data_IF_238915778566
#
_entry.id   IF_238915778566
#
_cell.length_a   1.000
_cell.length_b   1.000
_cell.length_c   1.000
_cell.angle_alpha   90.00
_cell.angle_beta   90.00
_cell.angle_gamma   90.00
#
_symmetry.space_group_name_H-M   'P 1'
#
loop_
_entity.id
_entity.type
_entity.pdbx_description
1 polymer ?
#
# COMPACT_ATOMS: atom_id res chain seq x y z
N UNK A 1 -43.62 -41.94 -37.15
CA UNK A 1 -42.95 -42.98 -36.85
C UNK A 1 -42.28 -42.21 -36.09
N UNK A 2 -42.13 -42.48 -34.56
CA UNK A 2 -41.29 -42.34 -33.57
C UNK A 2 -39.96 -42.15 -33.58
N UNK A 3 -38.82 -42.17 -33.03
CA UNK A 3 -38.08 -42.14 -31.89
C UNK A 3 -37.04 -40.89 -31.67
N UNK A 4 -37.06 -39.88 -30.64
CA UNK A 4 -36.29 -39.88 -29.47
C UNK A 4 -35.00 -39.41 -29.34
N UNK A 5 -34.20 -38.75 -28.95
CA UNK A 5 -33.15 -38.47 -28.66
C UNK A 5 -31.70 -38.33 -29.08
N UNK A 6 -31.24 -37.21 -28.13
CA UNK A 6 -30.89 -37.44 -26.66
C UNK A 6 -30.24 -35.48 -26.72
N UNK A 7 -30.24 -34.69 -25.02
CA UNK A 7 -29.40 -33.97 -24.82
C UNK A 7 -28.82 -34.06 -23.94
N UNK A 8 -27.47 -33.92 -23.60
CA UNK A 8 -26.62 -33.83 -22.58
C UNK A 8 -25.61 -32.69 -23.08
N UNK A 9 -26.39 -31.53 -22.64
CA UNK A 9 -25.77 -31.03 -21.00
C UNK A 9 -24.12 -31.87 -20.58
N UNK A 10 -23.30 -30.43 -20.86
CA UNK A 10 -21.87 -30.38 -20.42
C UNK A 10 -21.79 -29.58 -19.42
N UNK A 11 -22.39 -29.48 -18.35
CA UNK A 11 -22.10 -29.34 -17.04
C UNK A 11 -21.27 -29.30 -16.65
N UNK A 12 -20.06 -29.14 -16.86
CA UNK A 12 -18.46 -29.99 -16.32
C UNK A 12 -18.59 -29.56 -14.56
N UNK A 13 -18.67 -30.10 -13.71
CA UNK A 13 -18.67 -30.73 -12.18
C UNK A 13 -17.00 -30.18 -11.94
N UNK A 14 -17.42 -29.20 -11.37
CA UNK A 14 -16.65 -28.67 -10.07
C UNK A 14 -16.34 -29.36 -8.94
N UNK A 15 -15.81 -30.22 -9.00
CA UNK A 15 -15.10 -31.23 -7.73
C UNK A 15 -14.38 -31.04 -6.73
N UNK A 16 -15.20 -30.30 -5.17
CA UNK A 16 -14.40 -30.01 -4.22
C UNK A 16 -13.86 -31.62 -3.48
N UNK A 17 -13.14 -31.07 -3.41
CA UNK A 17 -12.05 -32.23 -3.11
C UNK A 17 -12.36 -31.83 -0.95
N UNK A 18 -12.44 -32.92 -0.16
CA UNK A 18 -12.62 -32.69 1.11
C UNK A 18 -11.45 -32.99 2.01
N UNK A 19 -11.26 -31.52 2.57
CA UNK A 19 -10.03 -31.55 3.34
C UNK A 19 -10.39 -32.14 4.66
N UNK A 20 -10.00 -33.12 4.65
CA UNK A 20 -9.59 -34.16 5.94
C UNK A 20 -9.29 -33.62 7.37
N UNK A 21 -10.40 -33.37 8.14
CA UNK A 21 -10.67 -32.82 9.80
C UNK A 21 -9.61 -33.80 10.16
N UNK A 22 -8.25 -33.46 10.98
CA UNK A 22 -6.94 -34.27 11.83
C UNK A 22 -8.24 -33.75 13.41
N UNK A 23 -8.64 -34.74 14.02
CA UNK A 23 -9.35 -35.00 15.32
C UNK A 23 -7.90 -34.50 16.27
N UNK A 24 -8.02 -33.44 16.89
CA UNK A 24 -6.83 -33.27 18.41
C UNK A 24 -7.92 -33.86 19.50
N UNK A 25 -7.32 -35.30 19.65
CA UNK A 25 -7.39 -35.91 21.06
C UNK A 25 -6.48 -34.77 21.78
N UNK A 26 -7.50 -34.58 22.90
CA UNK A 26 -7.24 -34.78 24.21
C UNK A 26 -5.62 -33.48 24.60
N UNK A 27 -5.87 -32.29 25.47
CA UNK A 27 -5.49 -32.61 26.83
C UNK A 27 -6.53 -31.33 27.79
N UNK A 28 -7.72 -31.58 28.17
CA UNK A 28 -8.32 -30.70 29.55
C UNK A 28 -7.14 -30.86 31.05
N UNK A 29 -6.99 -29.87 30.97
CA UNK A 29 -6.19 -30.20 32.78
C UNK A 29 -6.98 -28.39 32.70
N UNK A 30 -7.99 -28.78 33.73
CA UNK A 30 -8.51 -28.08 34.53
C UNK A 30 -7.31 -28.19 36.28
N UNK A 31 -7.13 -27.21 35.85
CA UNK A 31 -6.42 -26.59 37.48
C UNK A 31 -6.64 -25.10 38.61
N UNK A 32 -7.71 -25.54 38.74
CA UNK A 32 -8.38 -24.24 39.80
C UNK A 32 -7.08 -24.12 41.18
N UNK A 33 -6.83 -23.22 41.28
CA UNK A 33 -6.37 -23.00 42.72
C UNK A 33 -5.18 -21.91 43.01
N UNK A 34 -5.52 -20.19 43.27
CA UNK A 34 -4.72 -19.79 44.10
C UNK A 34 -3.39 -18.97 43.62
N UNK A 35 -3.19 -17.81 43.93
CA UNK A 35 -3.57 -16.38 45.19
C UNK A 35 -3.23 -15.30 44.70
N UNK A 36 -4.18 -14.69 44.68
CA UNK A 36 -3.56 -12.54 45.14
C UNK A 36 -2.13 -12.58 44.83
N UNK A 37 -2.07 -11.93 44.60
CA UNK A 37 -0.66 -11.08 44.93
C UNK A 37 0.31 -10.16 43.07
N UNK A 38 -0.36 -9.25 42.49
CA UNK A 38 0.50 -7.93 41.84
C UNK A 38 -0.26 -7.59 41.15
N UNK A 39 -0.59 -6.16 41.48
CA UNK A 39 -1.46 -5.22 40.48
C UNK A 39 0.51 -4.64 40.32
N UNK A 40 1.08 -4.90 39.40
CA UNK A 40 1.84 -4.35 38.56
C UNK A 40 1.37 -3.59 37.57
N UNK A 41 1.56 -2.00 38.06
CA UNK A 41 1.52 -0.68 37.34
C UNK A 41 1.84 -1.29 35.81
N UNK A 42 1.45 -1.21 34.99
CA UNK A 42 2.06 -1.85 33.95
C UNK A 42 2.65 0.06 33.44
N UNK A 43 4.00 0.44 33.50
CA UNK A 43 4.37 1.66 33.29
C UNK A 43 4.46 1.36 32.30
N UNK A 44 3.72 2.32 31.77
CA UNK A 44 3.67 3.38 30.36
C UNK A 44 4.91 3.56 29.86
N UNK A 45 5.99 2.67 29.13
CA UNK A 45 7.14 3.32 28.69
C UNK A 45 6.87 4.38 27.69
N UNK A 46 7.25 5.25 27.77
CA UNK A 46 6.95 6.43 27.18
C UNK A 46 7.69 6.24 25.81
N UNK A 47 6.37 6.29 24.16
CA UNK A 47 6.90 5.66 23.36
C UNK A 47 8.43 6.46 22.86
N UNK A 48 9.16 6.16 22.10
CA UNK A 48 10.70 6.99 21.73
C UNK A 48 10.58 7.90 20.70
N UNK A 49 9.61 7.97 20.80
CA UNK A 49 9.24 9.25 19.16
C UNK A 49 9.08 10.64 19.53
N UNK A 50 9.43 10.99 20.57
CA UNK A 50 9.69 12.57 20.48
C UNK A 50 11.11 12.51 20.57
N UNK A 51 11.81 11.45 20.98
CA UNK A 51 13.73 11.81 21.62
C UNK A 51 14.47 12.01 20.09
N UNK A 52 13.82 11.26 19.23
CA UNK A 52 14.21 11.23 18.26
C UNK A 52 14.93 12.89 16.64
N UNK A 53 13.71 13.61 17.59
CA UNK A 53 14.03 14.91 16.62
C UNK A 53 15.45 15.46 16.90
N UNK A 54 15.81 15.25 18.43
CA UNK A 54 16.76 16.24 19.11
C UNK A 54 18.47 15.91 19.00
N UNK A 55 18.42 14.46 18.72
CA UNK A 55 19.53 13.73 18.48
C UNK A 55 20.18 13.97 17.12
N UNK A 56 21.15 14.61 16.74
CA UNK A 56 21.85 14.47 15.71
C UNK A 56 22.32 12.91 14.97
N UNK A 57 21.25 12.61 13.53
CA UNK A 57 20.96 11.92 12.72
C UNK A 57 22.18 10.42 13.30
N UNK A 58 21.78 9.38 13.05
CA UNK A 58 23.11 8.62 12.96
C UNK A 58 22.96 8.19 11.57
N UNK A 59 25.05 8.14 11.73
CA UNK A 59 25.13 7.86 10.15
C UNK A 59 24.69 6.90 8.92
N UNK A 60 23.81 5.57 9.80
CA UNK A 60 23.22 5.05 8.81
C UNK A 60 21.90 5.34 8.12
N UNK A 61 20.94 6.31 9.31
CA UNK A 61 19.95 7.27 9.20
C UNK A 61 20.44 7.93 8.17
N UNK A 62 21.50 8.73 7.52
CA UNK A 62 22.02 9.79 6.60
C UNK A 62 22.21 8.89 5.49
N UNK A 63 22.89 7.77 5.58
CA UNK A 63 22.93 6.71 4.49
C UNK A 63 21.81 6.04 3.72
N UNK A 64 20.76 6.10 4.60
CA UNK A 64 19.14 5.86 4.16
C UNK A 64 18.89 7.18 3.21
N UNK A 65 18.66 7.88 4.20
CA UNK A 65 18.23 9.42 3.43
C UNK A 65 18.55 9.58 2.05
N UNK A 66 19.66 9.85 2.00
CA UNK A 66 20.20 9.32 0.73
C UNK A 66 19.73 8.65 -0.13
N UNK A 67 19.61 7.49 0.04
CA UNK A 67 19.38 6.22 -1.22
C UNK A 67 17.11 6.58 -0.80
N UNK A 68 17.05 7.39 -0.07
CA UNK A 68 15.30 7.70 -0.13
C UNK A 68 15.28 9.39 -1.09
N UNK A 69 16.09 9.68 -0.91
CA UNK A 69 16.26 11.17 -1.24
C UNK A 69 16.23 10.99 -3.16
N UNK A 70 17.25 9.70 -3.14
CA UNK A 70 17.04 9.08 -4.95
C UNK A 70 16.38 9.06 -5.42
N UNK A 71 15.36 7.76 -4.96
CA UNK A 71 14.23 7.46 -5.28
C UNK A 71 13.19 8.21 -5.13
N UNK A 72 13.46 9.07 -4.26
CA UNK A 72 11.72 10.06 -4.62
C UNK A 72 12.37 11.18 -5.90
N UNK A 73 13.34 11.88 -6.36
CA UNK A 73 13.73 12.18 -7.36
C UNK A 73 13.49 11.01 -8.95
N UNK A 74 13.99 10.35 -8.84
CA UNK A 74 13.54 8.85 -9.78
C UNK A 74 12.05 8.90 -10.09
N UNK A 75 11.53 8.47 -8.65
CA UNK A 75 9.74 8.56 -8.48
C UNK A 75 9.17 10.25 -9.47
N UNK A 76 10.00 11.02 -8.89
CA UNK A 76 9.17 12.47 -9.38
C UNK A 76 9.55 12.24 -11.19
N UNK A 77 10.58 12.30 -11.69
CA UNK A 77 10.69 12.41 -12.75
C UNK A 77 9.93 11.10 -13.61
N UNK A 78 9.68 10.17 -12.99
CA UNK A 78 8.77 9.29 -13.83
C UNK A 78 7.49 9.78 -14.22
N UNK A 79 6.39 10.29 -12.60
CA UNK A 79 5.32 11.23 -12.35
C UNK A 79 5.42 12.19 -13.63
N UNK A 80 6.31 12.69 -13.47
CA UNK A 80 6.36 14.13 -14.43
C UNK A 80 6.08 13.85 -16.03
N UNK A 81 7.01 12.91 -16.39
CA UNK A 81 7.23 12.00 -17.71
C UNK A 81 5.39 11.33 -17.90
N UNK A 82 4.77 10.49 -17.27
CA UNK A 82 3.47 10.11 -17.23
C UNK A 82 2.91 11.01 -17.18
N UNK A 83 2.65 12.43 -16.53
CA UNK A 83 1.57 13.36 -16.60
C UNK A 83 1.86 14.22 -18.31
N UNK A 84 3.06 14.16 -18.62
CA UNK A 84 3.27 14.76 -19.48
C UNK A 84 2.92 13.93 -20.87
N UNK A 85 2.95 12.87 -20.70
CA UNK A 85 1.99 12.00 -21.84
C UNK A 85 0.99 12.19 -21.65
N UNK A 86 0.21 11.98 -20.67
CA UNK A 86 -1.42 12.22 -20.15
C UNK A 86 -1.82 13.44 -20.98
N UNK A 87 -1.06 14.74 -20.57
CA UNK A 87 -1.40 15.97 -21.03
C UNK A 87 -1.90 15.90 -22.03
N UNK A 88 -0.66 15.59 -23.18
CA UNK A 88 -0.48 15.56 -24.49
C UNK A 88 -1.22 14.79 -25.02
N UNK A 89 -1.75 13.68 -24.94
CA UNK A 89 -3.06 12.87 -25.21
C UNK A 89 -4.48 13.57 -25.16
N UNK A 90 -4.58 14.28 -23.74
CA UNK A 90 -5.38 15.48 -23.78
C UNK A 90 -5.81 16.43 -24.66
N UNK A 91 -4.71 16.88 -24.72
CA UNK A 91 -4.67 18.09 -25.56
C UNK A 91 -4.96 17.29 -26.94
N UNK A 92 -4.70 16.41 -27.37
CA UNK A 92 -4.82 15.51 -28.32
C UNK A 92 -6.69 15.60 -29.12
N UNK A 93 -6.90 15.16 -27.65
CA UNK A 93 -8.67 15.09 -27.68
C UNK A 93 -8.79 15.93 -27.94
N UNK A 94 -8.70 17.20 -27.11
CA UNK A 94 -9.67 18.60 -27.19
C UNK A 94 -9.38 18.91 -28.58
N UNK A 95 -8.33 18.88 -29.12
CA UNK A 95 -8.07 19.60 -30.54
C UNK A 95 -9.02 19.08 -31.37
N UNK A 96 -9.56 17.95 -31.50
CA UNK A 96 -10.59 16.66 -31.96
C UNK A 96 -11.68 16.98 -32.27
N UNK A 97 -12.03 17.68 -30.87
CA UNK A 97 -13.39 18.18 -30.44
C UNK A 97 -14.29 17.14 -30.22
N UNK A 98 -13.67 16.11 -29.45
CA UNK A 98 -14.37 14.88 -29.07
C UNK A 98 -14.99 15.54 -27.78
N UNK A 99 -16.30 15.06 -28.05
CA UNK A 99 -17.57 15.26 -26.65
C UNK A 99 -16.34 14.92 -25.51
N UNK A 100 -16.99 15.76 -24.36
CA UNK A 100 -16.36 15.48 -22.61
C UNK A 100 -14.83 15.74 -22.35
N UNK A 101 -14.41 16.22 -22.91
CA UNK A 101 -13.03 16.83 -23.27
C UNK A 101 -12.51 18.29 -22.33
N UNK A 102 -14.06 19.13 -22.02
CA UNK A 102 -13.73 20.63 -21.64
C UNK A 102 -12.74 20.09 -20.12
N UNK A 103 -13.04 19.13 -19.38
CA UNK A 103 -12.56 19.15 -17.94
C UNK A 103 -11.09 18.55 -17.89
N UNK A 104 -10.19 18.49 -17.27
CA UNK A 104 -9.05 17.76 -16.82
C UNK A 104 -9.26 16.59 -16.37
N UNK A 105 -8.36 15.70 -17.11
CA UNK A 105 -8.68 13.87 -16.54
C UNK A 105 -8.44 13.81 -15.15
N UNK A 106 -9.69 13.04 -14.68
CA UNK A 106 -9.33 12.61 -13.38
C UNK A 106 -7.61 12.30 -13.28
N UNK A 107 -7.23 11.09 -13.72
CA UNK A 107 -5.85 10.85 -13.69
C UNK A 107 -5.02 11.93 -13.61
N UNK A 108 -5.08 12.75 -14.88
CA UNK A 108 -3.73 14.08 -14.43
C UNK A 108 -3.96 14.65 -13.11
N UNK A 109 -5.19 14.76 -12.88
CA UNK A 109 -4.92 15.66 -11.28
C UNK A 109 -4.56 14.59 -10.51
N UNK A 110 -4.96 13.96 -10.45
CA UNK A 110 -3.90 12.18 -9.59
C UNK A 110 -2.60 12.78 -9.52
N UNK A 111 -1.93 12.55 -10.91
CA UNK A 111 -0.59 11.99 -11.20
C UNK A 111 0.02 13.40 -10.86
N UNK A 112 -0.98 15.03 -11.21
CA UNK A 112 -0.17 16.07 -10.38
C UNK A 112 -0.67 16.49 -8.95
N UNK A 113 -0.88 15.76 -7.99
CA UNK A 113 -1.39 15.39 -6.92
C UNK A 113 0.06 14.92 -6.33
N UNK A 114 0.54 13.71 -6.60
CA UNK A 114 0.96 12.77 -6.36
C UNK A 114 2.52 13.18 -7.08
N UNK A 115 3.05 13.92 -7.68
CA UNK A 115 3.64 14.55 -7.56
C UNK A 115 4.26 15.76 -6.57
N UNK A 116 3.24 16.86 -6.07
CA UNK A 116 3.29 17.74 -5.16
C UNK A 116 3.51 17.05 -3.84
N UNK A 117 2.69 15.71 -3.56
CA UNK A 117 3.30 14.93 -2.67
C UNK A 117 4.70 14.45 -2.28
N UNK A 118 5.25 13.71 -3.47
CA UNK A 118 6.75 13.29 -3.50
C UNK A 118 7.98 14.59 -3.47
N UNK A 119 7.57 15.70 -3.95
CA UNK A 119 8.35 16.55 -3.75
C UNK A 119 7.84 17.14 -2.05
N UNK A 120 6.80 17.42 -1.89
CA UNK A 120 6.75 17.59 -0.27
C UNK A 120 7.62 16.54 0.77
N UNK A 121 7.79 15.29 0.35
CA UNK A 121 8.40 14.14 0.88
C UNK A 121 9.73 14.34 0.87
N UNK A 122 10.67 14.88 -0.62
CA UNK A 122 11.46 15.28 -0.42
C UNK A 122 12.15 16.47 0.41
N UNK A 123 11.26 17.40 0.62
CA UNK A 123 11.24 18.51 1.22
C UNK A 123 11.51 18.35 2.60
N UNK A 124 11.03 17.64 3.38
CA UNK A 124 10.84 17.23 4.86
C UNK A 124 11.93 15.87 5.10
N UNK A 125 12.78 15.29 3.58
CA UNK A 125 13.30 14.59 3.89
C UNK A 125 14.98 15.51 4.38
N UNK A 126 15.10 16.40 3.32
CA UNK A 126 16.13 17.30 2.88
C UNK A 126 15.68 18.12 4.84
N UNK A 127 15.45 18.74 5.12
CA UNK A 127 14.80 19.42 6.13
C UNK A 127 15.21 18.61 7.65
N UNK A 128 14.92 17.65 7.25
CA UNK A 128 15.46 16.46 8.54
C UNK A 128 16.95 16.02 8.24
N UNK A 129 17.26 15.64 7.14
CA UNK A 129 18.98 15.06 6.64
C UNK A 129 19.45 16.25 6.10
N UNK A 130 20.43 17.22 5.93
CA UNK A 130 20.73 18.35 5.16
C UNK A 130 21.94 17.61 4.39
N UNK A 131 21.81 17.84 2.80
CA UNK A 131 22.75 17.40 2.10
C UNK A 131 24.31 18.01 3.14
N UNK A 132 25.57 17.42 2.96
CA UNK A 132 26.65 17.78 3.70
C UNK A 132 27.42 18.69 2.37
#
# INVERSE_FOLDING_TARGET
>A
MSTQSGQASLDEFIVPLPRKRRPSLYSAHNGVGRTSGSSEPEASQPRPQARSRQRPPHPADLAQSRLFEALLLDDIDELEDRAATAERRWQRRRERKVEDVETLPHDLKQLRQLITEARRLLDALRERFPPD
#
